data_IF_986299192607
#
_entry.id   IF_986299192607
#
_cell.length_a   1.000
_cell.length_b   1.000
_cell.length_c   1.000
_cell.angle_alpha   90.00
_cell.angle_beta   90.00
_cell.angle_gamma   90.00
#
_symmetry.space_group_name_H-M   'P 1'
#
loop_
_entity.id
_entity.type
_entity.pdbx_description
1 polymer ?
#
# COMPACT_ATOMS: atom_id res chain seq x y z
N UNK A 1 -3.53 -23.04 -8.52
CA UNK A 1 -2.96 -21.90 -9.03
C UNK A 1 -2.95 -20.91 -8.35
N UNK A 2 -4.12 -20.74 -7.80
CA UNK A 2 -4.56 -19.21 -6.87
C UNK A 2 -4.04 -19.49 -5.97
N UNK A 3 -4.84 -20.22 -5.11
CA UNK A 3 -4.15 -21.02 -3.93
C UNK A 3 -2.48 -20.96 -3.64
N UNK A 4 -2.24 -21.22 -4.67
CA UNK A 4 -0.60 -20.97 -4.58
C UNK A 4 0.25 -19.32 -4.83
N UNK A 5 -0.70 -18.90 -5.86
CA UNK A 5 -0.42 -17.25 -5.64
C UNK A 5 -0.72 -16.29 -4.64
N UNK A 6 -1.91 -16.98 -3.93
CA UNK A 6 -2.03 -16.22 -2.65
C UNK A 6 -0.88 -16.32 -1.73
N UNK A 7 -0.47 -17.57 -1.61
CA UNK A 7 0.61 -18.32 -0.36
C UNK A 7 1.81 -17.57 -0.66
N UNK A 8 1.83 -17.46 -1.85
CA UNK A 8 3.60 -16.63 -2.39
C UNK A 8 3.51 -15.00 -1.98
N UNK A 9 2.62 -14.27 -1.93
CA UNK A 9 1.81 -12.88 -1.73
C UNK A 9 2.20 -12.89 -0.65
N UNK A 10 1.14 -13.84 0.36
CA UNK A 10 1.43 -13.57 1.69
C UNK A 10 2.72 -13.57 2.29
N UNK A 11 3.59 -14.25 1.76
CA UNK A 11 5.15 -14.58 2.48
C UNK A 11 5.39 -12.71 2.51
N UNK A 12 5.05 -12.08 1.27
CA UNK A 12 5.83 -10.83 1.65
C UNK A 12 4.82 -10.03 2.25
N UNK A 13 3.71 -10.22 2.32
CA UNK A 13 3.18 -8.95 3.19
C UNK A 13 3.69 -9.21 4.87
N UNK A 14 3.38 -7.55 5.77
CA UNK A 14 4.08 -7.42 6.56
C UNK A 14 2.73 -7.27 7.59
N UNK A 15 1.49 -7.89 7.43
CA UNK A 15 0.59 -7.67 7.95
C UNK A 15 -0.36 -8.79 7.68
N UNK A 16 -1.23 -9.26 8.27
CA UNK A 16 -2.31 -10.36 8.48
C UNK A 16 -3.67 -9.88 7.76
N UNK A 17 -4.48 -10.86 7.02
CA UNK A 17 -5.88 -10.83 7.05
C UNK A 17 -6.49 -10.88 8.11
N UNK A 18 -7.58 -10.07 8.06
CA UNK A 18 -8.55 -10.38 9.02
C UNK A 18 -9.61 -11.22 9.42
N UNK A 19 -9.94 -12.40 10.15
CA UNK A 19 -10.44 -13.02 10.01
C UNK A 19 -11.89 -12.95 9.31
N UNK A 20 -12.86 -11.57 9.93
CA UNK A 20 -13.62 -11.52 8.82
C UNK A 20 -13.68 -11.16 7.51
N UNK A 21 -12.44 -10.72 6.95
CA UNK A 21 -12.37 -10.46 5.51
C UNK A 21 -12.70 -11.61 4.75
N UNK A 22 -13.32 -11.26 3.41
CA UNK A 22 -13.70 -12.16 2.09
C UNK A 22 -12.45 -12.96 1.31
N UNK A 23 -12.13 -14.17 1.98
CA UNK A 23 -11.32 -14.90 1.14
C UNK A 23 -11.31 -14.96 -0.34
N UNK A 24 -12.54 -15.13 -0.88
CA UNK A 24 -12.98 -15.41 -2.16
C UNK A 24 -12.58 -14.09 -3.30
N UNK A 25 -11.66 -15.05 -4.54
CA UNK A 25 -10.68 -14.47 -5.50
C UNK A 25 -11.60 -15.04 -6.40
N UNK A 26 -11.96 -13.59 -7.23
CA UNK A 26 -12.83 -13.77 -9.20
C UNK A 26 -11.69 -14.58 -9.67
N UNK A 27 -11.67 -15.28 -10.63
CA UNK A 27 -11.03 -14.96 -11.59
C UNK A 27 -11.84 -14.42 -12.83
N UNK A 28 -11.93 -13.96 -14.08
CA UNK A 28 -12.34 -13.55 -15.12
C UNK A 28 -12.01 -13.72 -16.47
N UNK A 29 -12.40 -14.57 -16.75
CA UNK A 29 -11.80 -14.89 -18.62
C UNK A 29 -12.71 -15.05 -19.87
N UNK A 30 -12.04 -14.07 -20.56
CA UNK A 30 -12.95 -13.57 -21.48
C UNK A 30 -11.71 -14.05 -23.30
N UNK A 31 -13.03 -14.82 -23.51
CA UNK A 31 -12.41 -15.44 -24.68
C UNK A 31 -12.95 -14.65 -25.86
N UNK A 32 -11.27 -14.10 -26.40
CA UNK A 32 -11.71 -12.90 -27.85
C UNK A 32 -12.35 -13.31 -28.85
N UNK A 33 -11.94 -14.84 -29.33
CA UNK A 33 -12.70 -15.51 -30.31
C UNK A 33 -14.02 -16.00 -30.33
N UNK A 34 -14.36 -16.84 -28.85
CA UNK A 34 -15.87 -16.90 -28.65
C UNK A 34 -16.71 -16.30 -28.32
N UNK A 35 -15.92 -15.08 -27.91
CA UNK A 35 -16.86 -14.03 -27.13
C UNK A 35 -17.37 -14.25 -25.80
N UNK A 36 -16.96 -15.78 -25.28
CA UNK A 36 -17.24 -16.35 -24.24
C UNK A 36 -16.68 -15.46 -22.76
N UNK A 37 -17.17 -15.18 -22.09
CA UNK A 37 -16.78 -14.26 -20.44
C UNK A 37 -17.47 -15.10 -19.44
N UNK A 38 -16.53 -15.90 -18.81
CA UNK A 38 -16.23 -17.37 -17.50
C UNK A 38 -16.09 -16.25 -16.33
N UNK A 39 -17.22 -16.20 -15.53
CA UNK A 39 -16.36 -15.60 -13.97
C UNK A 39 -16.54 -16.63 -12.82
N UNK A 40 -15.51 -16.98 -12.18
CA UNK A 40 -15.51 -17.97 -11.25
C UNK A 40 -14.85 -17.46 -9.74
N UNK A 41 -15.49 -17.75 -8.72
CA UNK A 41 -14.56 -17.97 -7.31
C UNK A 41 -13.74 -18.71 -6.88
N UNK A 42 -12.84 -18.66 -5.79
CA UNK A 42 -12.03 -19.64 -5.15
C UNK A 42 -11.49 -19.09 -3.65
N UNK A 43 -11.94 -19.71 -2.88
CA UNK A 43 -11.25 -19.12 -1.68
C UNK A 43 -10.07 -19.91 -1.50
N UNK A 44 -9.14 -19.24 -0.79
CA UNK A 44 -7.73 -19.11 -0.98
C UNK A 44 -7.41 -19.03 0.13
N UNK A 45 -8.49 -19.38 1.18
CA UNK A 45 -7.60 -19.86 2.06
C UNK A 45 -7.76 -21.23 2.50
N UNK A 46 -8.78 -21.87 1.76
CA UNK A 46 -8.89 -23.66 1.55
C UNK A 46 -8.03 -24.21 0.07
N UNK A 47 -7.08 -24.84 0.15
CA UNK A 47 -6.10 -25.31 -1.10
C UNK A 47 -6.88 -25.97 -1.59
N UNK A 48 -7.90 -26.93 -1.32
CA UNK A 48 -8.55 -27.72 -1.79
C UNK A 48 -10.40 -27.26 -2.44
N UNK A 49 -10.19 -25.71 -2.37
CA UNK A 49 -11.48 -25.16 -3.26
C UNK A 49 -11.51 -25.21 -4.38
N UNK A 50 -12.63 -26.13 -5.02
CA UNK A 50 -13.37 -25.78 -6.10
C UNK A 50 -13.25 -24.67 -7.08
N UNK A 51 -13.48 -24.24 -8.23
CA UNK A 51 -13.89 -23.14 -8.57
C UNK A 51 -15.20 -23.13 -8.42
N UNK A 52 -16.36 -21.98 -7.93
CA UNK A 52 -17.58 -21.55 -8.18
C UNK A 52 -18.07 -20.89 -9.14
N UNK A 53 -19.18 -20.87 -9.95
CA UNK A 53 -19.39 -20.39 -11.07
C UNK A 53 -20.20 -18.98 -9.92
N UNK A 54 -19.37 -18.03 -10.57
CA UNK A 54 -20.03 -16.24 -10.11
C UNK A 54 -20.60 -15.47 -11.41
N UNK A 55 -21.60 -14.75 -11.19
CA UNK A 55 -22.15 -13.73 -11.89
C UNK A 55 -20.93 -12.76 -12.03
N UNK A 56 -21.34 -11.74 -13.29
CA UNK A 56 -20.92 -10.85 -13.51
C UNK A 56 -21.55 -10.10 -14.29
N UNK A 57 -21.78 -8.53 -13.73
CA UNK A 57 -22.72 -7.46 -14.35
C UNK A 57 -21.81 -5.84 -14.37
N UNK A 58 -22.08 -5.50 -15.70
CA UNK A 58 -21.23 -3.87 -16.06
C UNK A 58 -22.43 -2.93 -15.20
N UNK A 59 -21.34 -2.37 -14.18
CA UNK A 59 -22.32 -0.97 -13.43
C UNK A 59 -22.36 -0.12 -13.71
N UNK A 60 -23.04 0.65 -14.44
CA UNK A 60 -22.94 2.09 -15.37
C UNK A 60 -22.94 3.38 -14.28
N UNK A 61 -22.74 3.27 -12.90
CA UNK A 61 -22.35 4.13 -11.77
C UNK A 61 -21.06 4.11 -11.13
N UNK A 62 -19.80 3.31 -11.80
CA UNK A 62 -18.37 2.76 -11.56
C UNK A 62 -18.17 4.03 -10.32
N UNK A 63 -18.80 5.61 -10.20
CA UNK A 63 -18.17 6.48 -9.21
C UNK A 63 -18.98 6.32 -7.79
N UNK A 64 -19.99 6.04 -7.95
CA UNK A 64 -21.77 6.16 -7.11
C UNK A 64 -21.35 5.91 -5.71
N UNK A 65 -20.26 4.77 -5.67
CA UNK A 65 -19.87 4.07 -4.24
C UNK A 65 -18.70 4.10 -3.78
N UNK A 66 -18.07 5.02 -4.16
CA UNK A 66 -16.34 5.04 -3.84
C UNK A 66 -16.26 5.77 -2.67
N UNK A 67 -15.58 5.42 -1.96
CA UNK A 67 -15.14 6.86 -1.04
C UNK A 67 -13.51 6.47 -0.75
N UNK A 68 -12.92 7.85 -0.90
CA UNK A 68 -11.44 8.15 -1.34
C UNK A 68 -10.83 8.53 0.25
N UNK A 69 -10.01 7.91 1.28
CA UNK A 69 -9.39 8.60 2.07
C UNK A 69 -7.68 8.88 1.73
N UNK A 70 -7.26 10.12 1.97
CA UNK A 70 -5.78 10.25 1.90
C UNK A 70 -5.11 10.75 3.13
N UNK A 71 -3.35 9.80 3.73
CA UNK A 71 -2.95 10.41 4.75
C UNK A 71 -1.75 10.37 4.17
N UNK A 72 -0.47 11.43 4.78
CA UNK A 72 0.51 11.52 4.71
C UNK A 72 1.45 10.75 6.14
N UNK A 73 2.48 10.08 6.13
CA UNK A 73 2.80 9.60 6.71
C UNK A 73 4.51 9.76 6.96
N UNK A 74 5.37 10.11 8.25
CA UNK A 74 6.22 10.39 7.79
C UNK A 74 7.47 9.22 8.44
N UNK A 75 8.04 8.73 7.79
CA UNK A 75 8.74 7.17 8.12
C UNK A 75 10.13 7.51 8.34
N UNK A 76 10.51 7.39 9.23
CA UNK A 76 12.32 7.74 10.18
C UNK A 76 12.49 6.52 11.16
N UNK A 77 12.67 4.71 10.16
CA UNK A 77 12.94 3.89 10.94
C UNK A 77 14.68 3.57 10.85
N UNK A 78 14.91 3.55 12.31
CA UNK A 78 16.21 3.67 12.52
C UNK A 78 16.38 1.88 13.13
N UNK A 79 17.44 1.11 12.39
CA UNK A 79 17.86 -0.57 12.54
C UNK A 79 19.02 -0.49 12.99
N UNK A 80 19.33 -0.86 14.25
CA UNK A 80 20.44 -0.86 14.56
C UNK A 80 21.28 -2.61 14.01
N UNK A 81 22.47 -2.15 13.41
CA UNK A 81 22.95 -3.50 13.10
C UNK A 81 24.61 -4.20 14.11
N UNK A 82 24.04 -5.14 14.91
CA UNK A 82 24.72 -5.84 15.89
C UNK A 82 25.77 -5.89 15.78
N UNK A 83 26.81 -5.70 16.55
CA UNK A 83 28.60 -6.29 16.17
C UNK A 83 28.77 -7.94 16.71
N UNK A 84 27.57 -8.22 17.36
CA UNK A 84 28.11 -9.54 17.44
C UNK A 84 26.92 -10.60 16.63
N UNK A 85 26.03 -10.13 15.43
CA UNK A 85 25.52 -10.91 14.75
C UNK A 85 26.28 -11.01 13.61
N UNK A 86 26.94 -12.20 12.49
CA UNK A 86 26.91 -12.46 12.04
C UNK A 86 26.72 -12.63 10.54
N UNK A 87 25.49 -12.15 10.57
CA UNK A 87 24.57 -11.38 9.39
C UNK A 87 24.15 -10.18 9.87
N UNK A 88 25.00 -9.50 8.15
CA UNK A 88 24.71 -7.90 8.25
C UNK A 88 23.87 -7.98 6.90
N UNK A 89 23.01 -9.18 6.45
CA UNK A 89 22.76 -9.18 4.92
C UNK A 89 21.47 -7.82 5.44
N UNK A 90 21.43 -6.94 4.29
CA UNK A 90 21.15 -5.38 4.11
C UNK A 90 18.80 -5.72 4.35
N UNK A 91 18.59 -6.63 3.41
CA UNK A 91 17.49 -7.03 2.85
C UNK A 91 16.96 -7.67 4.10
N UNK A 92 17.51 -8.77 4.76
CA UNK A 92 16.94 -9.23 5.99
C UNK A 92 16.82 -8.12 7.34
N UNK A 93 17.69 -7.49 7.57
CA UNK A 93 17.60 -6.02 8.16
C UNK A 93 17.00 -5.79 8.13
N UNK A 94 16.42 -4.96 7.36
CA UNK A 94 15.58 -3.96 7.01
C UNK A 94 13.95 -4.76 6.99
N UNK A 95 14.16 -6.15 6.52
CA UNK A 95 12.74 -6.86 6.57
C UNK A 95 12.22 -6.74 7.93
N UNK A 96 13.42 -6.94 8.68
CA UNK A 96 13.30 -7.02 10.63
C UNK A 96 13.21 -5.46 10.51
N UNK A 97 13.14 -4.49 10.37
CA UNK A 97 12.81 -3.50 10.81
C UNK A 97 11.89 -3.00 10.87
N UNK A 98 11.33 -3.21 9.29
CA UNK A 98 9.62 -2.65 8.62
C UNK A 98 8.97 -3.80 9.73
N UNK A 99 9.03 -5.30 9.71
CA UNK A 99 8.08 -6.02 10.42
C UNK A 99 7.67 -4.75 11.85
N UNK A 100 8.80 -4.29 12.99
CA UNK A 100 8.27 -4.06 13.76
C UNK A 100 7.54 -2.73 13.64
N UNK A 101 8.06 -1.57 12.70
CA UNK A 101 7.87 -0.33 12.59
C UNK A 101 6.01 -1.21 11.65
N UNK A 102 5.48 -1.90 10.91
CA UNK A 102 4.03 -2.18 10.68
C UNK A 102 3.49 -2.58 11.79
N UNK A 103 4.07 -3.53 12.62
CA UNK A 103 3.00 -3.59 14.23
C UNK A 103 2.97 -1.86 14.75
N UNK A 104 3.80 -0.97 14.95
CA UNK A 104 3.61 0.58 15.46
C UNK A 104 2.36 1.24 13.99
N UNK A 105 2.26 0.79 13.00
CA UNK A 105 1.03 1.21 11.95
C UNK A 105 -0.41 0.76 12.33
N UNK A 106 -0.15 -0.71 12.62
CA UNK A 106 -1.12 -1.21 13.56
C UNK A 106 -2.09 -0.98 14.28
N UNK A 107 -0.98 -0.42 15.51
CA UNK A 107 -1.64 0.20 16.64
C UNK A 107 -1.72 1.51 16.63
N UNK A 108 -1.70 2.05 15.37
CA UNK A 108 -1.78 3.81 15.55
C UNK A 108 -3.11 3.80 15.46
N UNK A 109 -3.30 5.23 15.79
CA UNK A 109 -4.69 5.67 15.84
C UNK A 109 -5.32 6.73 14.49
N UNK A 110 -6.31 6.47 13.94
CA UNK A 110 -6.48 7.30 12.56
C UNK A 110 -7.26 8.50 13.22
N UNK A 111 -7.17 9.55 12.79
CA UNK A 111 -8.19 10.69 12.80
C UNK A 111 -8.79 11.03 11.05
N UNK A 112 -9.79 10.62 11.08
CA UNK A 112 -10.68 10.85 10.29
C UNK A 112 -11.23 12.05 10.43
N UNK A 113 -10.91 13.58 9.55
CA UNK A 113 -11.25 14.74 9.38
C UNK A 113 -10.90 15.35 10.99
N UNK A 114 -10.15 15.01 11.24
CA UNK A 114 -9.60 15.58 13.17
C UNK A 114 -9.91 14.61 14.26
N UNK A 115 -11.13 13.20 14.11
CA UNK A 115 -11.53 12.92 14.87
C UNK A 115 -11.45 11.15 14.88
N UNK A 116 -11.44 10.61 16.14
CA UNK A 116 -11.21 9.21 16.10
C UNK A 116 -12.79 9.09 16.36
N UNK A 117 -13.02 7.76 15.40
CA UNK A 117 -14.60 7.49 15.27
C UNK A 117 -14.65 6.08 16.01
N UNK A 118 -15.81 5.30 15.90
CA UNK A 118 -16.04 4.24 16.41
C UNK A 118 -15.85 3.31 15.23
N UNK A 119 -15.47 2.21 15.10
CA UNK A 119 -14.85 1.45 14.36
C UNK A 119 -16.14 0.39 13.35
N UNK A 120 -17.43 0.69 14.16
CA UNK A 120 -18.30 -0.44 13.38
C UNK A 120 -19.55 1.03 12.91
N UNK A 121 -18.99 2.35 12.94
CA UNK A 121 -19.82 3.14 12.54
C UNK A 121 -19.66 3.38 10.68
N UNK A 122 -20.54 4.43 10.41
CA UNK A 122 -20.33 4.24 8.64
C UNK A 122 -19.85 5.52 8.46
N UNK A 123 -18.87 5.83 7.63
CA UNK A 123 -18.12 6.63 7.80
C UNK A 123 -18.64 7.70 7.28
N UNK A 124 -19.49 7.91 6.05
CA UNK A 124 -20.40 9.04 6.06
C UNK A 124 -21.42 9.33 7.06
N UNK A 125 -21.68 9.00 8.07
CA UNK A 125 -22.43 9.00 9.00
C UNK A 125 -22.89 10.61 9.26
N UNK A 126 -23.64 11.55 9.24
CA UNK A 126 -24.26 12.74 9.34
C UNK A 126 -24.05 13.61 8.20
N UNK A 127 -23.29 13.40 7.09
CA UNK A 127 -23.06 13.80 5.93
C UNK A 127 -24.44 14.09 5.20
N UNK A 128 -24.89 15.37 4.93
CA UNK A 128 -26.88 15.80 4.01
C UNK A 128 -26.44 15.28 2.64
N UNK A 129 -26.85 13.86 2.16
CA UNK A 129 -26.62 13.74 0.79
C UNK A 129 -27.28 14.99 0.46
N UNK A 130 -26.33 15.62 -0.93
CA UNK A 130 -26.80 16.63 -0.86
C UNK A 130 -27.59 16.31 -2.59
N UNK A 131 -29.14 16.71 -2.50
CA UNK A 131 -29.94 16.41 -3.12
C UNK A 131 -30.39 17.68 -4.38
N UNK A 132 -29.25 17.86 -5.37
CA UNK A 132 -28.96 18.69 -6.31
C UNK A 132 -28.22 17.68 -7.30
N UNK A 133 -29.03 17.78 -8.42
CA UNK A 133 -28.26 17.40 -9.73
C UNK A 133 -26.69 18.27 -9.95
N UNK A 134 -25.84 18.15 -9.01
CA UNK A 134 -24.57 18.76 -9.41
C UNK A 134 -23.97 17.50 -8.92
N UNK A 135 -22.68 17.34 -9.98
CA UNK A 135 -21.57 16.13 -10.28
C UNK A 135 -21.27 15.65 -9.08
N UNK A 136 -20.84 14.16 -8.83
CA UNK A 136 -20.60 13.92 -7.20
C UNK A 136 -19.59 14.26 -7.11
N UNK A 137 -19.09 15.23 -5.72
CA UNK A 137 -18.44 16.01 -5.27
C UNK A 137 -17.36 14.29 -5.01
N UNK A 138 -16.38 14.69 -5.69
CA UNK A 138 -15.36 12.88 -5.09
C UNK A 138 -15.02 13.42 -3.60
N UNK A 139 -15.53 12.68 -2.82
CA UNK A 139 -15.45 13.05 -1.29
C UNK A 139 -13.91 12.74 -0.62
N UNK A 140 -13.22 13.46 -0.97
CA UNK A 140 -11.63 13.05 -0.33
C UNK A 140 -11.60 13.22 1.07
N UNK A 141 -11.40 11.79 2.23
CA UNK A 141 -10.93 12.86 3.29
C UNK A 141 -9.79 12.63 3.72
N UNK A 142 -9.36 13.65 4.81
CA UNK A 142 -7.68 13.64 4.92
C UNK A 142 -7.92 13.12 6.42
N UNK A 143 -7.07 12.47 6.21
CA UNK A 143 -6.53 11.17 7.67
C UNK A 143 -5.41 11.22 8.18
N UNK A 144 -5.54 11.73 9.66
CA UNK A 144 -4.04 12.01 10.49
C UNK A 144 -3.81 10.72 10.89
N UNK A 145 -2.50 10.28 11.14
CA UNK A 145 -1.74 8.90 11.27
C UNK A 145 -1.56 9.27 12.92
N UNK A 146 -1.38 9.13 13.79
CA UNK A 146 -1.05 9.08 15.13
C UNK A 146 -0.38 7.79 15.51
N UNK A 147 1.03 7.18 15.37
CA UNK A 147 1.82 6.47 15.42
C UNK A 147 2.22 6.46 17.46
N UNK A 148 1.82 5.77 18.05
CA UNK A 148 1.83 5.47 19.29
C UNK A 148 3.44 5.32 19.65
N UNK A 149 4.11 6.19 20.39
CA UNK A 149 5.51 5.99 20.91
C UNK A 149 5.06 4.54 21.95
N UNK A 150 6.20 3.99 21.37
CA UNK A 150 6.20 2.36 22.21
C UNK A 150 6.84 2.89 23.48
N UNK A 151 5.57 3.33 24.26
CA UNK A 151 5.88 3.00 25.82
C UNK A 151 4.48 2.47 26.21
N UNK A 152 4.38 1.41 26.85
CA UNK A 152 3.21 0.63 27.56
C UNK A 152 3.44 1.60 28.24
N UNK A 153 1.74 1.73 29.38
CA UNK A 153 1.14 2.95 30.26
C UNK A 153 1.98 3.10 31.36
N UNK A 154 3.14 1.83 32.07
CA UNK A 154 3.82 1.52 32.70
C UNK A 154 5.35 1.63 32.79
N UNK A 155 5.78 1.87 31.50
CA UNK A 155 6.97 0.98 30.92
C UNK A 155 7.98 2.29 31.79
N UNK A 156 8.71 2.15 32.62
CA UNK A 156 10.20 3.07 33.36
C UNK A 156 11.06 2.94 31.75
N UNK A 157 11.19 4.08 30.80
CA UNK A 157 11.78 4.48 29.95
C UNK A 157 13.50 4.70 30.33
N UNK A 158 13.99 3.14 29.58
CA UNK A 158 14.87 3.12 30.81
C UNK A 158 16.22 3.06 29.56
N UNK A 159 17.20 3.96 29.32
CA UNK A 159 18.13 3.84 27.50
C UNK A 159 18.92 2.59 27.99
N UNK A 160 18.80 1.86 26.78
CA UNK A 160 19.93 0.61 26.49
C UNK A 160 20.81 1.22 26.00
N UNK A 161 22.33 0.76 26.50
CA UNK A 161 23.58 0.69 25.48
C UNK A 161 23.22 -0.42 24.56
N UNK A 162 23.28 -0.62 23.40
CA UNK A 162 24.21 -2.15 22.26
C UNK A 162 24.95 -1.28 21.38
N UNK A 163 25.58 -2.83 21.36
CA UNK A 163 26.86 -2.41 20.46
C UNK A 163 26.19 -3.21 19.12
N UNK A 164 26.89 -1.59 18.52
CA UNK A 164 26.23 -2.14 17.24
C UNK A 164 27.61 -1.71 15.78
N UNK A 165 27.82 -2.23 14.96
CA UNK A 165 28.81 -2.30 14.01
C UNK A 165 28.37 -1.72 12.65
N UNK A 166 27.14 -0.97 12.80
CA UNK A 166 26.32 -0.16 11.98
C UNK A 166 24.91 0.20 12.08
N UNK A 167 24.31 0.95 10.82
CA UNK A 167 22.66 1.11 11.35
C UNK A 167 22.01 1.15 10.10
N UNK A 168 20.65 0.63 9.63
CA UNK A 168 19.94 1.07 8.34
C UNK A 168 19.03 2.10 8.94
N UNK A 169 18.80 3.52 7.98
CA UNK A 169 17.77 4.54 8.11
C UNK A 169 17.27 4.64 7.18
N UNK A 170 15.67 4.51 7.33
CA UNK A 170 14.77 4.76 6.00
C UNK A 170 14.02 5.82 6.96
N UNK A 171 14.58 6.48 5.58
CA UNK A 171 13.41 8.23 6.28
C UNK A 171 12.71 8.76 4.81
N UNK A 172 12.08 9.59 4.88
CA UNK A 172 11.24 10.32 4.08
C UNK A 172 9.64 10.39 4.51
N UNK A 173 8.53 10.93 3.71
CA UNK A 173 7.29 10.96 3.66
C UNK A 173 6.49 9.91 2.92
N UNK A 174 5.73 9.08 2.70
CA UNK A 174 4.89 8.90 1.93
C UNK A 174 3.55 9.14 2.41
N UNK A 175 3.09 9.43 0.88
CA UNK A 175 1.46 9.57 0.71
C UNK A 175 0.45 8.33 0.03
N UNK A 176 -0.31 8.30 1.03
CA UNK A 176 -1.01 6.81 1.03
C UNK A 176 -2.35 7.05 0.61
N UNK A 177 -3.10 6.36 -0.25
CA UNK A 177 -4.36 6.51 -0.80
C UNK A 177 -5.19 4.95 -0.66
N UNK A 178 -6.55 5.30 0.19
CA UNK A 178 -7.00 4.10 0.60
C UNK A 178 -8.94 4.55 -0.50
N UNK A 179 -9.52 3.27 -1.09
CA UNK A 179 -10.61 3.97 -1.91
C UNK A 179 -11.19 2.56 -1.51
N UNK A 180 -12.76 2.66 -0.72
CA UNK A 180 -13.66 1.79 -0.53
C UNK A 180 -15.05 1.53 -1.38
N UNK A 181 -15.07 1.00 -1.80
CA UNK A 181 -16.38 0.80 -2.71
C UNK A 181 -17.49 -0.32 -1.62
N UNK A 182 -18.11 0.78 -1.13
CA UNK A 182 -19.47 -0.11 -0.47
C UNK A 182 -20.61 1.00 -0.27
N UNK A 183 -21.94 0.65 0.03
CA UNK A 183 -23.20 1.42 -0.26
C UNK A 183 -23.18 1.95 1.47
N UNK A 184 -22.33 1.48 2.61
CA UNK A 184 -22.40 1.86 3.90
C UNK A 184 -20.97 1.55 4.42
N UNK A 185 -20.18 2.36 3.67
CA UNK A 185 -18.62 2.03 3.87
C UNK A 185 -18.31 2.16 5.74
N UNK A 186 -17.61 1.39 6.62
CA UNK A 186 -17.38 1.86 7.60
C UNK A 186 -16.28 2.09 7.80
N UNK A 187 -16.11 2.97 9.09
CA UNK A 187 -14.78 3.68 9.78
C UNK A 187 -13.20 2.14 9.50
N UNK A 188 -13.89 1.19 10.28
CA UNK A 188 -13.04 -0.31 9.99
C UNK A 188 -12.30 -0.64 8.72
N UNK A 189 -12.75 -0.79 7.71
CA UNK A 189 -12.73 -0.76 6.63
C UNK A 189 -12.06 0.16 6.09
N UNK A 190 -12.21 1.42 6.22
CA UNK A 190 -11.51 2.41 5.86
C UNK A 190 -9.92 2.72 6.38
N UNK A 191 -9.97 2.14 7.31
CA UNK A 191 -8.41 2.74 8.35
C UNK A 191 -7.76 1.01 8.20
N UNK A 192 -8.45 0.27 7.67
CA UNK A 192 -7.82 -1.23 7.90
C UNK A 192 -7.16 -0.87 5.85
N UNK A 193 -8.02 -0.81 5.06
CA UNK A 193 -7.29 -0.48 3.74
C UNK A 193 -5.91 0.84 3.76
N UNK A 194 -6.00 1.95 4.72
CA UNK A 194 -5.19 3.26 4.74
C UNK A 194 -3.92 2.12 5.47
N UNK A 195 -3.88 1.35 6.51
CA UNK A 195 -3.01 1.10 7.16
C UNK A 195 -2.20 -0.22 6.06
N UNK A 196 -3.08 -0.81 5.51
CA UNK A 196 -2.16 -1.84 4.48
C UNK A 196 -1.27 -1.00 2.86
N UNK A 197 -2.09 0.33 2.99
CA UNK A 197 -1.33 1.07 1.75
C UNK A 197 0.04 1.36 2.15
N UNK A 198 -0.10 2.21 3.87
CA UNK A 198 0.91 2.45 4.53
C UNK A 198 2.12 1.33 4.22
N UNK A 199 1.50 0.52 5.17
CA UNK A 199 2.95 -0.65 4.96
C UNK A 199 3.34 -1.19 3.87
N UNK A 200 2.64 -1.51 2.86
CA UNK A 200 2.61 -2.13 1.38
C UNK A 200 3.74 -0.90 0.60
N UNK A 201 3.15 0.25 0.90
CA UNK A 201 3.89 0.99 -0.26
C UNK A 201 5.15 1.14 0.01
N UNK A 202 6.07 0.95 1.35
CA UNK A 202 6.98 1.63 2.20
C UNK A 202 7.81 -0.18 2.19
N UNK A 203 7.03 -1.22 2.17
CA UNK A 203 7.81 -2.64 1.71
C UNK A 203 7.98 -2.90 0.47
N UNK A 204 7.17 -3.11 -0.07
CA UNK A 204 6.95 -2.86 -1.90
C UNK A 204 8.53 -2.18 -2.33
N UNK A 205 8.70 -0.42 -2.08
CA UNK A 205 10.02 0.32 -2.49
C UNK A 205 11.24 -0.62 -1.95
N UNK A 206 11.40 -1.06 -0.65
CA UNK A 206 12.02 -1.66 -0.11
C UNK A 206 13.14 -2.84 -1.09
N UNK A 207 11.75 -3.59 -1.31
CA UNK A 207 12.26 -4.82 -2.32
C UNK A 207 12.14 -4.71 -3.43
N UNK A 208 11.32 -3.60 -4.11
CA UNK A 208 12.13 -3.12 -5.48
C UNK A 208 13.70 -2.95 -5.15
N UNK A 209 14.30 -1.85 -4.73
CA UNK A 209 15.70 -1.42 -4.30
C UNK A 209 16.10 -2.89 -4.23
N UNK A 210 15.64 -3.86 -3.44
CA UNK A 210 17.08 -4.77 -2.74
C UNK A 210 17.05 -5.54 -4.56
N UNK A 211 15.87 -5.99 -5.06
CA UNK A 211 15.84 -6.94 -6.80
C UNK A 211 16.82 -5.87 -7.38
N UNK A 212 16.56 -4.35 -7.61
CA UNK A 212 17.84 -3.61 -8.30
C UNK A 212 19.12 -4.04 -7.69
N UNK A 213 19.37 -3.31 -6.73
CA UNK A 213 21.02 -3.65 -6.08
C UNK A 213 21.40 -5.24 -6.26
N UNK A 214 20.68 -6.18 -6.58
CA UNK A 214 20.86 -7.32 -6.55
C UNK A 214 21.36 -7.74 -8.11
N UNK A 215 20.42 -7.27 -9.09
CA UNK A 215 20.48 -7.41 -10.40
C UNK A 215 21.69 -6.23 -10.99
N UNK A 216 22.29 -4.85 -9.90
CA UNK A 216 22.94 -3.80 -11.18
C UNK A 216 24.00 -3.86 -10.35
N UNK A 217 24.48 -3.94 -9.02
CA UNK A 217 25.66 -4.41 -8.08
C UNK A 217 26.35 -5.49 -8.26
N UNK A 218 26.88 -5.70 -8.70
CA UNK A 218 27.79 -6.98 -8.83
C UNK A 218 28.64 -7.00 -7.46
N UNK A 219 29.67 -8.44 -6.92
CA UNK A 219 29.92 -8.00 -5.88
C UNK A 219 30.92 -6.95 -5.20
N UNK A 220 30.30 -6.14 -4.70
CA UNK A 220 31.10 -4.50 -4.38
C UNK A 220 32.19 -4.60 -3.74
N UNK A 221 33.62 -3.70 -4.02
CA UNK A 221 34.78 -3.72 -3.40
C UNK A 221 34.20 -2.57 -1.76
N UNK A 222 34.64 -3.64 -1.21
CA UNK A 222 33.84 -2.82 0.39
C UNK A 222 34.33 -1.44 0.43
N UNK A 223 33.53 -0.31 0.30
CA UNK A 223 33.41 0.58 0.86
C UNK A 223 32.80 1.05 2.08
N UNK A 224 33.91 1.52 3.09
CA UNK A 224 33.47 1.91 4.40
C UNK A 224 32.85 3.09 4.56
N UNK A 225 31.79 3.62 3.48
CA UNK A 225 31.50 4.84 3.44
C UNK A 225 30.10 4.52 4.16
N UNK A 226 29.46 5.80 4.19
CA UNK A 226 27.78 6.00 4.32
C UNK A 226 27.01 6.16 2.85
N UNK A 227 26.32 4.58 2.62
CA UNK A 227 25.97 4.51 1.20
C UNK A 227 24.29 4.96 1.62
N UNK A 228 23.97 5.72 0.20
CA UNK A 228 22.50 6.32 0.50
C UNK A 228 21.84 5.55 -0.80
N UNK A 229 20.91 5.24 -0.92
CA UNK A 229 19.83 4.59 -1.69
C UNK A 229 18.68 5.30 -1.62
N UNK A 230 18.06 6.02 -3.21
CA UNK A 230 16.53 6.31 -3.33
C UNK A 230 15.75 5.36 -3.58
N UNK A 231 14.48 5.39 -2.54
CA UNK A 231 13.96 4.13 -2.92
C UNK A 231 13.35 4.96 -3.98
N UNK A 232 12.53 3.96 -4.87
CA UNK A 232 11.57 4.29 -6.37
C UNK A 232 10.56 5.28 -5.94
N UNK A 233 10.34 6.47 -6.58
CA UNK A 233 9.02 7.01 -5.79
C UNK A 233 7.59 6.66 -6.15
N UNK A 234 6.85 6.82 -5.31
CA UNK A 234 5.16 6.12 -5.96
C UNK A 234 4.44 7.02 -6.95
N UNK A 235 3.86 6.68 -7.90
CA UNK A 235 2.88 7.48 -8.31
C UNK A 235 1.64 7.06 -8.93
N UNK A 236 0.68 7.95 -8.82
CA UNK A 236 -0.61 8.52 -9.10
C UNK A 236 -1.45 8.82 -10.28
N UNK A 237 -2.09 7.84 -11.11
CA UNK A 237 -2.40 7.84 -12.29
C UNK A 237 -4.33 7.46 -12.66
N UNK A 238 -4.94 8.65 -13.08
CA UNK A 238 -6.08 8.70 -13.02
C UNK A 238 -6.46 7.66 -13.99
N UNK A 239 -7.60 6.86 -13.77
CA UNK A 239 -8.35 5.40 -14.76
C UNK A 239 -9.53 6.55 -15.29
N UNK A 240 -9.48 6.43 -15.95
CA UNK A 240 -11.08 6.87 -16.53
C UNK A 240 -11.92 6.84 -16.91
N UNK A 241 -13.27 7.66 -16.19
CA UNK A 241 -14.48 7.50 -15.81
C UNK A 241 -14.33 6.94 -14.17
N UNK A 242 -13.41 6.87 -13.51
CA UNK A 242 -13.38 5.85 -12.37
C UNK A 242 -12.35 7.60 -11.59
N UNK A 243 -12.81 7.37 -9.78
CA UNK A 243 -12.28 8.39 -9.17
C UNK A 243 -10.86 7.48 -8.33
N UNK A 244 -10.76 5.96 -8.33
CA UNK A 244 -9.71 5.46 -8.21
C UNK A 244 -8.49 5.47 -9.36
N UNK A 245 -7.24 6.25 -8.49
CA UNK A 245 -6.80 6.18 -9.19
C UNK A 245 -5.09 4.43 -9.05
N UNK A 246 -4.99 4.32 -10.35
CA UNK A 246 -3.67 3.19 -10.62
C UNK A 246 -2.80 4.07 -9.79
N UNK A 247 -1.68 3.13 -8.80
CA UNK A 247 -0.41 3.71 -8.50
C UNK A 247 0.99 2.80 -9.26
N UNK A 248 1.72 3.30 -9.60
CA UNK A 248 2.69 2.29 -10.04
C UNK A 248 3.91 3.20 -9.59
N UNK A 249 5.25 2.77 -9.00
CA UNK A 249 6.85 3.41 -8.98
C UNK A 249 7.31 3.64 -9.78
N UNK A 250 8.02 4.68 -10.00
CA UNK A 250 9.09 5.91 -10.89
C UNK A 250 10.48 5.10 -10.28
N UNK A 251 11.37 4.96 -11.21
CA UNK A 251 12.99 4.94 -10.76
C UNK A 251 13.34 6.24 -11.12
N UNK A 252 14.68 6.25 -10.78
CA UNK A 252 15.14 7.73 -10.78
C UNK A 252 15.87 8.19 -11.62
N UNK A 253 16.03 6.83 -12.29
CA UNK A 253 16.54 7.69 -14.06
C UNK A 253 15.61 7.59 -15.27
N UNK A 254 14.21 7.11 -15.08
CA UNK A 254 12.96 7.06 -15.71
C UNK A 254 12.76 8.61 -16.04
N UNK A 255 12.27 8.35 -17.80
CA UNK A 255 11.58 9.60 -18.55
C UNK A 255 10.59 9.70 -18.21
N UNK A 256 9.68 10.88 -18.38
CA UNK A 256 8.51 10.89 -18.47
C UNK A 256 7.80 10.48 -19.36
N UNK A 257 8.33 10.67 -20.75
CA UNK A 257 7.88 9.77 -21.58
C UNK A 257 7.50 7.78 -21.68
N UNK A 258 8.72 7.31 -20.76
CA UNK A 258 8.79 6.04 -21.05
C UNK A 258 7.66 5.54 -19.68
N UNK A 259 7.49 6.30 -18.48
CA UNK A 259 6.70 6.17 -17.96
C UNK A 259 4.71 5.80 -18.57
N UNK A 260 4.83 7.58 -19.33
CA UNK A 260 3.59 7.16 -20.08
C UNK A 260 3.34 5.92 -20.88
N UNK A 261 4.35 6.00 -21.39
CA UNK A 261 3.99 4.44 -22.66
C UNK A 261 3.87 3.21 -21.51
N UNK A 262 4.30 3.05 -20.53
CA UNK A 262 3.90 2.03 -19.67
C UNK A 262 2.56 2.08 -19.29
N UNK A 263 2.11 3.27 -18.73
CA UNK A 263 0.61 3.80 -18.38
C UNK A 263 0.12 3.30 -19.69
N UNK A 264 -0.16 3.76 -20.65
CA UNK A 264 -0.50 3.30 -22.00
C UNK A 264 -0.48 1.40 -21.94
N UNK A 265 0.38 1.06 -22.21
CA UNK A 265 0.21 -0.65 -22.03
C UNK A 265 -0.32 -1.37 -20.81
N UNK A 266 -0.54 -0.34 -19.95
CA UNK A 266 -1.27 -1.07 -18.83
C UNK A 266 -2.72 -1.07 -19.08
N UNK A 267 -3.30 0.45 -19.50
CA UNK A 267 -4.27 0.71 -19.24
C UNK A 267 -5.15 0.62 -20.46
N UNK A 268 -4.25 0.99 -21.99
CA UNK A 268 -4.97 0.69 -23.20
C UNK A 268 -5.29 2.38 -23.45
N UNK A 269 -4.97 3.60 -22.44
CA UNK A 269 -5.18 4.62 -22.49
C UNK A 269 -4.11 5.99 -22.36
N UNK A 270 -4.07 6.96 -23.14
CA UNK A 270 -3.36 7.98 -23.21
C UNK A 270 -3.10 8.32 -21.69
N UNK A 271 -2.23 8.75 -20.93
CA UNK A 271 -1.91 9.20 -19.83
C UNK A 271 -1.19 10.74 -19.94
N UNK A 272 -1.60 12.25 -19.52
CA UNK A 272 -0.62 13.10 -19.81
C UNK A 272 0.14 13.33 -18.59
N UNK A 273 1.05 13.90 -18.78
CA UNK A 273 2.23 14.00 -18.21
C UNK A 273 1.70 14.91 -16.65
N UNK A 274 1.20 15.93 -16.70
CA UNK A 274 0.33 16.53 -15.94
C UNK A 274 -0.68 16.28 -14.84
N UNK A 275 -1.25 14.68 -15.61
CA UNK A 275 -1.87 13.83 -14.56
C UNK A 275 -1.32 13.39 -13.81
N UNK A 276 -0.26 12.74 -14.03
CA UNK A 276 0.73 12.18 -13.34
C UNK A 276 1.09 12.82 -11.67
N UNK A 277 0.64 12.27 -10.47
CA UNK A 277 0.76 12.62 -9.82
C UNK A 277 2.04 12.03 -8.81
N UNK A 278 3.28 12.64 -8.27
CA UNK A 278 4.26 12.10 -7.88
C UNK A 278 3.91 11.84 -6.26
N UNK A 279 3.87 11.07 -5.59
CA UNK A 279 3.32 11.54 -3.75
C UNK A 279 4.21 11.48 -2.82
N UNK A 280 5.62 12.02 -3.65
CA UNK A 280 6.22 12.15 -2.81
C UNK A 280 6.72 13.69 -2.58
N UNK A 281 6.55 14.54 -1.73
CA UNK A 281 6.80 15.52 -1.63
C UNK A 281 8.75 15.66 -1.36
N UNK A 282 9.57 16.36 -2.13
CA UNK A 282 10.87 16.10 -2.01
C UNK A 282 11.43 16.99 -0.89
N UNK A 283 11.46 16.94 0.50
CA UNK A 283 11.42 18.17 1.30
C UNK A 283 13.38 17.82 1.23
N UNK A 284 13.67 19.41 0.77
CA UNK A 284 15.38 19.91 0.53
C UNK A 284 15.30 20.31 2.18
#
# INVERSE_FOLDING_TARGET
LIFSVEKSLSKRRLWEPAEEEVSDRAALQICSATKKVVCRTYDVQDPKSSAKPADWKYQSALTASWVALGCTVNVNIHIPLLATSPNHDLERNTKNGLNRWSKQIEDSVFLINGQVKDEDTELLEGQKKFRGNTQPSTQFSDVKVLTQLCQGPSARSTATVQVCSGSINLRGAVKCRAYIHSNKPKVKEAIQALKRDIINTLSDRCEILFEDLILNEGPQKKNFGREYHVLPQRLFVPVAGSIVMLSDYKFGDEAAGEIQERFVEMLDQPVQAEDMHIAEDIST
#
